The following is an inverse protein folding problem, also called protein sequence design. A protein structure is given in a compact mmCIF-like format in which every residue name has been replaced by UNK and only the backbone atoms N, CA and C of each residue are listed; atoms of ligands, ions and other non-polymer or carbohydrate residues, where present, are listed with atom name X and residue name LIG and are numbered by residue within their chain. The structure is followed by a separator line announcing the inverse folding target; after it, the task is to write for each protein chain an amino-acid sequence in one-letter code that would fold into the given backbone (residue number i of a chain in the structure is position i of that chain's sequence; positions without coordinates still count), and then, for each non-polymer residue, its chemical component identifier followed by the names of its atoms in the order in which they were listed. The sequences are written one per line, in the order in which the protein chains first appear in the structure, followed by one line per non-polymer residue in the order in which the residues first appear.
data_IF_996658089793
#
_entry.id   IF_996658089793
#
_cell.length_a   1.000
_cell.length_b   1.000
_cell.length_c   1.000
_cell.angle_alpha   90.00
_cell.angle_beta   90.00
_cell.angle_gamma   90.00
#
_symmetry.space_group_name_H-M   'P 1'
#
loop_
_entity.id
_entity.type
_entity.pdbx_description
1 polymer ?
#
# COMPACT_ATOMS: atom_id res chain seq x y z
N UNK A 1 -9.48 7.93 -2.83
CA UNK A 1 -8.42 9.37 -3.44
C UNK A 1 -8.55 10.14 -3.29
N UNK A 2 -9.84 11.22 -3.21
CA UNK A 2 -10.06 12.33 -3.07
C UNK A 2 -9.18 12.81 -2.06
N UNK A 3 -10.01 11.89 -0.24
CA UNK A 3 -9.41 11.96 1.17
C UNK A 3 -7.92 11.93 1.17
N UNK A 4 -7.10 10.97 0.41
CA UNK A 4 -5.73 10.96 0.49
C UNK A 4 -4.83 12.02 0.31
N UNK A 5 -5.59 12.29 -1.40
CA UNK A 5 -4.52 13.66 -1.85
C UNK A 5 -5.12 14.79 -0.90
N UNK A 6 -6.22 15.10 -0.38
CA UNK A 6 -6.29 16.08 0.43
C UNK A 6 -5.60 16.25 1.82
N UNK A 7 -5.17 14.90 2.66
CA UNK A 7 -4.98 14.64 3.48
C UNK A 7 -2.96 15.46 3.29
N UNK A 8 -2.39 14.59 2.25
CA UNK A 8 -0.99 15.23 1.47
C UNK A 8 -0.89 16.79 1.52
N UNK A 9 -2.08 17.47 0.63
CA UNK A 9 -1.87 18.85 0.39
C UNK A 9 -2.22 19.27 1.96
N UNK A 10 -3.11 18.86 3.07
CA UNK A 10 -2.56 19.39 4.23
C UNK A 10 -1.56 19.40 5.15
N UNK A 11 -0.63 18.37 4.86
CA UNK A 11 0.29 17.67 5.52
C UNK A 11 1.61 19.00 4.95
N UNK A 12 1.32 19.30 3.17
CA UNK A 12 2.28 19.87 2.81
C UNK A 12 2.01 21.85 3.05
N UNK A 13 1.23 21.87 3.67
CA UNK A 13 0.55 23.42 3.87
C UNK A 13 1.02 22.81 5.26
N UNK A 14 1.22 22.18 6.15
CA UNK A 14 1.56 22.52 7.37
C UNK A 14 2.99 22.46 7.59
N UNK A 15 3.73 21.76 6.69
CA UNK A 15 5.10 21.10 7.16
C UNK A 15 6.07 21.68 6.27
N UNK A 16 5.40 22.82 5.25
CA UNK A 16 6.26 23.71 4.10
C UNK A 16 7.08 22.86 3.38
N UNK A 17 8.38 23.78 3.93
CA UNK A 17 10.16 22.97 3.47
C UNK A 17 10.37 21.94 3.81
N UNK A 18 9.91 21.22 4.89
CA UNK A 18 9.88 20.29 5.56
C UNK A 18 9.01 19.01 5.18
N UNK A 19 8.19 19.50 4.11
CA UNK A 19 7.26 18.20 3.40
C UNK A 19 8.60 18.04 1.75
N UNK A 20 9.08 17.23 2.00
CA UNK A 20 9.53 17.07 0.35
C UNK A 20 9.28 15.88 -0.42
N UNK A 21 8.17 15.97 -0.76
CA UNK A 21 7.60 14.70 -2.15
C UNK A 21 8.47 15.46 -3.34
N UNK A 22 9.94 14.97 -3.24
CA UNK A 22 10.51 15.79 -5.12
C UNK A 22 10.19 14.63 -5.65
N UNK A 23 9.98 13.87 -5.64
CA UNK A 23 9.49 12.56 -7.20
C UNK A 23 7.80 12.80 -6.94
N UNK A 24 6.91 13.36 -6.83
CA UNK A 24 5.46 13.69 -6.52
C UNK A 24 4.95 11.50 -6.90
N UNK A 25 5.15 11.54 -5.22
CA UNK A 25 4.95 10.12 -5.31
C UNK A 25 3.78 10.06 -5.07
N UNK A 26 2.97 8.91 -5.05
CA UNK A 26 1.12 8.98 -4.90
C UNK A 26 1.27 8.73 -3.19
N UNK A 27 1.74 7.99 -2.61
CA UNK A 27 1.69 7.44 -1.32
C UNK A 27 3.19 7.43 -0.69
N UNK A 28 2.97 8.41 0.28
CA UNK A 28 4.02 9.24 1.12
C UNK A 28 4.17 8.97 2.81
N UNK A 29 4.99 8.87 3.03
CA UNK A 29 5.08 9.20 4.66
C UNK A 29 4.84 10.38 4.82
N UNK A 30 4.30 10.53 6.57
CA UNK A 30 4.03 12.01 6.65
C UNK A 30 5.36 13.57 5.88
N UNK A 31 6.36 13.14 5.99
CA UNK A 31 6.85 13.93 5.30
C UNK A 31 7.27 14.24 3.87
N UNK A 32 6.36 13.83 3.23
CA UNK A 32 6.55 13.51 1.34
C UNK A 32 7.40 12.57 1.34
N UNK A 33 8.08 11.73 2.20
CA UNK A 33 9.26 10.68 1.37
C UNK A 33 8.74 9.30 1.41
N UNK A 34 9.61 8.73 1.03
CA UNK A 34 9.13 7.19 1.23
C UNK A 34 8.79 6.49 2.50
N UNK A 35 7.79 5.72 2.07
CA UNK A 35 7.06 4.64 3.24
C UNK A 35 8.34 3.58 3.28
N UNK A 36 8.39 3.13 4.15
CA UNK A 36 9.17 2.18 4.42
C UNK A 36 8.59 0.41 4.64
N UNK A 37 9.77 -0.05 4.13
CA UNK A 37 8.70 -1.55 4.12
C UNK A 37 8.35 -1.74 5.10
N UNK A 38 8.78 -1.81 6.71
CA UNK A 38 9.02 -2.53 7.94
C UNK A 38 7.63 -1.53 7.84
N UNK A 39 7.38 -0.38 8.07
CA UNK A 39 6.29 0.12 8.17
C UNK A 39 4.99 -0.49 7.47
N UNK A 40 5.01 -0.74 6.38
CA UNK A 40 4.06 -1.63 5.76
C UNK A 40 3.27 -2.80 6.42
N UNK A 41 4.46 -3.95 6.62
CA UNK A 41 4.73 -4.88 7.99
C UNK A 41 4.10 -4.52 9.45
N UNK A 42 4.24 -3.93 10.00
CA UNK A 42 4.01 -4.21 11.13
C UNK A 42 2.44 -2.85 11.14
N UNK A 43 1.77 -2.16 10.36
CA UNK A 43 1.09 -1.61 9.89
C UNK A 43 -0.38 -2.99 9.78
N UNK A 44 0.21 -3.66 8.48
CA UNK A 44 -0.40 -4.67 8.24
C UNK A 44 -1.10 -6.60 9.15
N UNK A 45 0.13 -6.33 9.84
CA UNK A 45 -0.12 -7.02 11.19
C UNK A 45 -1.12 -6.90 12.84
N UNK A 46 -0.41 -5.37 12.13
CA UNK A 46 -2.14 -4.46 13.46
C UNK A 46 -3.07 -4.71 12.74
N UNK A 47 -3.37 -4.38 11.66
CA UNK A 47 -4.38 -4.93 10.88
C UNK A 47 -5.25 -6.22 11.12
N UNK A 48 -4.41 -6.82 10.75
CA UNK A 48 -4.86 -8.50 10.76
C UNK A 48 -5.20 -9.00 12.51
N UNK A 49 -4.49 -8.57 13.28
CA UNK A 49 -4.87 -8.72 14.79
C UNK A 49 -6.21 -8.52 15.05
N UNK A 50 -6.87 -6.90 14.58
CA UNK A 50 -8.17 -6.60 14.70
C UNK A 50 -8.74 -6.96 13.98
N UNK A 51 -8.54 -7.50 12.74
CA UNK A 51 -9.79 -8.43 12.44
C UNK A 51 -9.94 -9.71 12.74
N UNK A 52 -9.12 -10.52 13.71
CA UNK A 52 -9.85 -11.12 14.19
C UNK A 52 -8.77 -12.33 13.19
N UNK A 53 -7.80 -12.33 12.27
CA UNK A 53 -7.71 -13.25 10.94
C UNK A 53 -6.27 -13.68 11.49
N UNK A 54 -6.00 -14.62 10.79
CA UNK A 54 -4.63 -15.67 10.25
C UNK A 54 -3.89 -14.81 10.55
N UNK A 55 -2.07 -14.98 10.53
CA UNK A 55 -1.34 -14.33 9.96
C UNK A 55 -1.17 -14.36 8.80
N UNK A 56 -1.03 -13.35 7.93
CA UNK A 56 -0.37 -13.14 6.79
C UNK A 56 0.49 -11.98 6.16
N UNK A 57 1.24 -12.30 5.54
CA UNK A 57 2.39 -11.32 5.10
C UNK A 57 1.81 -10.51 4.15
N UNK A 58 2.09 -9.31 3.90
CA UNK A 58 1.96 -8.65 2.59
C UNK A 58 2.16 -9.18 0.83
N UNK A 59 3.06 -9.60 0.94
CA UNK A 59 3.31 -10.94 -0.04
C UNK A 59 2.22 -11.96 0.15
N UNK A 60 2.07 -12.78 0.82
CA UNK A 60 0.90 -13.40 1.30
C UNK A 60 -0.64 -13.04 0.00
N UNK A 61 -0.47 -11.57 0.35
CA UNK A 61 -1.81 -11.01 -0.17
C UNK A 61 -1.48 -11.15 -1.66
N UNK A 62 -0.02 -11.04 -2.36
CA UNK A 62 -0.50 -11.55 -3.33
C UNK A 62 -0.84 -12.56 -3.97
N UNK A 63 -0.22 -13.57 -2.95
CA UNK A 63 -0.70 -14.69 -3.47
C UNK A 63 -1.98 -15.15 -3.63
N UNK A 64 -2.86 -14.55 -2.99
CA UNK A 64 -4.10 -14.78 -2.69
C UNK A 64 -4.84 -13.80 -4.00
N UNK A 65 -4.47 -12.56 -4.13
CA UNK A 65 -4.76 -11.92 -5.15
C UNK A 65 -4.55 -13.67 -6.94
N UNK A 66 -3.51 -13.93 -6.70
CA UNK A 66 -3.29 -14.90 -7.96
C UNK A 66 -4.33 -15.79 -8.14
N UNK A 67 -4.47 -16.48 -6.42
CA UNK A 67 -5.67 -17.80 -6.10
C UNK A 67 -6.72 -17.21 -6.92
N UNK A 68 -7.48 -15.99 -6.45
CA UNK A 68 -7.92 -15.84 -6.57
C UNK A 68 -9.18 -15.09 -8.34
N UNK A 69 -7.53 -14.97 -8.90
CA UNK A 69 -7.57 -14.80 -10.65
C UNK A 69 -7.81 -15.73 -11.09
N UNK A 70 -7.08 -16.73 -10.75
CA UNK A 70 -7.06 -18.09 -11.11
C UNK A 70 -8.46 -18.88 -10.96
N UNK A 71 -9.07 -19.02 -10.23
CA UNK A 71 -10.49 -18.99 -9.17
C UNK A 71 -11.75 -18.61 -10.61
N UNK A 72 -11.18 -16.90 -10.98
CA UNK A 72 -11.66 -16.31 -11.98
C UNK A 72 -11.42 -16.88 -13.55
N UNK A 73 -10.79 -17.95 -13.80
CA UNK A 73 -10.58 -18.48 -15.07
C UNK A 73 -9.58 -17.23 -15.75
N UNK A 74 -8.78 -16.63 -15.37
CA UNK A 74 -7.65 -16.00 -16.09
C UNK A 74 -6.84 -16.47 -16.66
N UNK A 75 -6.55 -16.97 -17.19
CA UNK A 75 -5.04 -17.47 -18.27
C UNK A 75 -3.71 -17.31 -17.20
N UNK A 76 -3.27 -18.41 -17.10
CA UNK A 76 -1.46 -18.17 -16.54
C UNK A 76 -0.86 -17.10 -17.19
N UNK A 77 -1.02 -16.72 -18.79
CA UNK A 77 -0.31 -15.97 -19.51
C UNK A 77 -0.56 -14.44 -19.09
N UNK A 78 -1.85 -14.35 -18.38
CA UNK A 78 -2.35 -12.67 -18.15
C UNK A 78 -2.08 -12.62 -16.95
N UNK A 79 -1.56 -13.47 -16.19
CA UNK A 79 -1.14 -13.74 -14.76
C UNK A 79 0.05 -12.60 -14.84
N UNK A 80 0.82 -13.60 -15.61
CA UNK A 80 2.09 -13.29 -15.70
C UNK A 80 2.96 -11.70 -16.29
N UNK A 81 1.61 -11.25 -16.77
CA UNK A 81 1.82 -9.84 -17.29
C UNK A 81 1.62 -8.89 -16.32
N UNK A 82 0.40 -9.15 -15.43
CA UNK A 82 -0.47 -8.52 -14.30
C UNK A 82 0.61 -8.47 -13.33
N UNK A 83 1.46 -9.24 -12.44
CA UNK A 83 2.59 -9.42 -11.72
C UNK A 83 3.98 -8.98 -11.89
#
# INVERSE_FOLDING_TARGET
MVHHKKAQEQLEVELGKNYQNVYNLVFTNKSGGFIKSAFIHTQMRTLINKAGLAEITFHGLRHTHIRLLIQNVVSIEALKVRL
#
